data_IF_305897794141
#
_entry.id   IF_305897794141
#
_cell.length_a   1.000
_cell.length_b   1.000
_cell.length_c   1.000
_cell.angle_alpha   90.00
_cell.angle_beta   90.00
_cell.angle_gamma   90.00
#
_symmetry.space_group_name_H-M   'P 1'
#
loop_
_entity.id
_entity.type
_entity.pdbx_description
1 polymer ?
#
# COMPACT_ATOMS: atom_id res chain seq x y z
N UNK A 1 51.97 -20.74 48.21
CA UNK A 1 50.88 -20.82 47.16
C UNK A 1 51.31 -19.86 46.32
N UNK A 2 51.91 -20.67 45.38
CA UNK A 2 52.52 -19.52 43.92
C UNK A 2 51.09 -19.94 42.52
N UNK A 3 50.99 -18.71 42.44
CA UNK A 3 50.73 -18.26 41.10
C UNK A 3 50.66 -19.22 39.86
N UNK A 4 49.50 -19.58 39.49
CA UNK A 4 49.75 -19.86 37.87
C UNK A 4 48.43 -19.91 37.25
N UNK A 5 47.63 -18.65 36.44
CA UNK A 5 46.62 -18.40 35.90
C UNK A 5 47.58 -18.48 34.05
N UNK A 6 46.68 -20.02 32.98
CA UNK A 6 46.85 -19.37 31.97
C UNK A 6 46.19 -18.77 31.31
N UNK A 7 46.41 -17.50 31.08
CA UNK A 7 45.89 -16.17 29.61
C UNK A 7 45.93 -17.25 28.66
N UNK A 8 44.24 -16.94 27.91
CA UNK A 8 44.40 -17.23 26.72
C UNK A 8 43.21 -16.04 26.34
N UNK A 9 44.27 -15.22 25.37
CA UNK A 9 43.77 -13.55 24.63
C UNK A 9 42.87 -13.93 23.09
N UNK A 10 41.80 -12.91 23.68
CA UNK A 10 40.82 -12.75 22.38
C UNK A 10 41.07 -13.17 21.37
N UNK A 11 40.58 -12.40 20.29
CA UNK A 11 39.69 -11.08 19.90
C UNK A 11 38.06 -10.90 19.75
N UNK A 12 37.59 -9.93 19.99
CA UNK A 12 36.60 -8.53 19.76
C UNK A 12 35.87 -9.04 18.35
N UNK A 13 34.40 -9.25 18.54
CA UNK A 13 33.86 -8.74 17.80
C UNK A 13 32.19 -8.79 18.15
N UNK A 14 31.17 -7.82 17.82
CA UNK A 14 29.49 -7.54 18.19
C UNK A 14 29.42 -6.66 19.40
N UNK A 15 29.14 -5.45 19.09
CA UNK A 15 28.61 -4.40 18.41
C UNK A 15 27.04 -4.54 18.65
N UNK A 16 26.30 -3.63 19.54
CA UNK A 16 25.31 -3.30 19.94
C UNK A 16 24.19 -4.01 18.34
N UNK A 17 23.50 -4.98 18.30
CA UNK A 17 22.20 -5.27 17.97
C UNK A 17 21.14 -4.04 18.05
N UNK A 18 21.61 -2.71 17.53
CA UNK A 18 20.54 -1.83 17.12
C UNK A 18 18.88 -2.34 16.33
N UNK A 19 18.15 -2.50 17.07
CA UNK A 19 16.92 -2.85 16.16
C UNK A 19 17.13 -2.09 14.59
N UNK A 20 17.18 -2.97 13.66
CA UNK A 20 17.06 -2.26 12.36
C UNK A 20 15.90 -1.49 11.95
N UNK A 21 15.59 -0.31 11.65
CA UNK A 21 14.37 0.95 11.94
C UNK A 21 13.60 0.09 11.13
N UNK A 22 12.25 -0.41 11.45
CA UNK A 22 11.03 -1.31 10.88
C UNK A 22 10.81 -0.43 9.75
N UNK A 23 10.68 0.98 10.00
CA UNK A 23 10.30 1.68 8.98
C UNK A 23 10.87 2.21 7.58
N UNK A 24 11.74 1.46 7.99
CA UNK A 24 12.43 2.03 6.75
C UNK A 24 12.67 0.63 5.47
N UNK A 25 12.20 -0.22 5.46
CA UNK A 25 11.87 -1.28 4.86
C UNK A 25 11.17 -1.59 3.53
N UNK A 26 10.28 -0.70 4.01
CA UNK A 26 8.87 -0.32 2.47
C UNK A 26 9.49 0.21 1.52
N UNK A 27 10.04 1.76 2.14
CA UNK A 27 10.66 3.00 1.65
C UNK A 27 12.29 2.83 0.43
N UNK A 28 12.81 1.76 1.13
CA UNK A 28 14.33 1.56 0.78
C UNK A 28 14.30 0.24 -0.42
N UNK A 29 13.10 -0.51 -0.72
CA UNK A 29 12.94 -1.47 -1.22
C UNK A 29 12.22 -1.21 -2.44
N UNK A 30 11.00 -0.54 -2.29
CA UNK A 30 10.18 -0.34 -4.06
C UNK A 30 9.50 1.40 -3.72
N UNK A 31 10.29 1.93 -4.45
CA UNK A 31 9.37 3.32 -4.77
C UNK A 31 8.04 3.41 -5.32
N UNK A 32 7.24 3.27 -4.71
CA UNK A 32 5.88 2.50 -5.49
C UNK A 32 5.81 1.44 -5.81
N UNK A 33 5.22 0.53 -5.44
CA UNK A 33 5.03 -0.92 -5.70
C UNK A 33 3.35 -1.16 -5.70
N UNK A 34 3.33 -2.53 -6.53
CA UNK A 34 2.11 -2.80 -6.52
C UNK A 34 2.21 -4.59 -6.56
N UNK A 35 1.37 -5.00 -5.96
CA UNK A 35 1.18 -6.55 -5.57
C UNK A 35 -0.18 -7.06 -6.02
N UNK A 36 -0.42 -7.93 -6.49
CA UNK A 36 -1.49 -8.74 -7.00
C UNK A 36 -1.96 -9.95 -5.83
N UNK A 37 -2.66 -10.78 -5.78
CA UNK A 37 -2.94 -11.77 -4.87
C UNK A 37 -1.67 -12.83 -5.37
N UNK A 38 -1.71 -12.74 -6.65
CA UNK A 38 -0.97 -14.16 -7.21
C UNK A 38 0.97 -13.71 -6.81
N UNK A 39 0.99 -12.20 -6.57
CA UNK A 39 2.55 -11.82 -6.53
C UNK A 39 2.80 -12.08 -4.79
N UNK A 40 1.40 -11.97 -4.17
CA UNK A 40 1.68 -12.28 -2.87
C UNK A 40 1.99 -13.83 -2.36
N UNK A 41 1.46 -14.43 -3.23
CA UNK A 41 1.18 -15.82 -3.09
C UNK A 41 2.62 -16.34 -3.36
N UNK A 42 3.20 -15.98 -4.55
CA UNK A 42 4.43 -16.01 -4.59
C UNK A 42 5.50 -16.09 -3.69
N UNK A 43 5.02 -14.62 -2.84
CA UNK A 43 6.09 -14.46 -1.70
C UNK A 43 6.46 -15.30 -0.42
N UNK A 44 7.59 -15.94 0.08
CA UNK A 44 8.19 -16.07 0.69
C UNK A 44 7.79 -16.21 1.90
N UNK A 45 7.05 -17.08 3.19
CA UNK A 45 6.11 -16.73 4.28
C UNK A 45 7.13 -15.88 5.24
N UNK A 46 8.08 -15.56 5.38
CA UNK A 46 8.64 -14.23 5.97
C UNK A 46 8.76 -13.32 5.36
N UNK A 47 8.72 -13.16 3.77
CA UNK A 47 8.43 -11.81 3.29
C UNK A 47 7.04 -11.47 3.75
N UNK A 48 6.39 -12.51 3.49
CA UNK A 48 5.10 -12.53 3.62
C UNK A 48 4.35 -11.59 5.15
N UNK A 49 5.20 -12.42 5.52
CA UNK A 49 5.08 -11.72 7.09
C UNK A 49 5.63 -10.36 7.36
N UNK A 50 6.62 -9.75 6.89
CA UNK A 50 7.26 -8.81 7.06
C UNK A 50 6.49 -7.92 6.28
N UNK A 51 5.71 -8.05 5.58
CA UNK A 51 5.29 -7.69 4.60
C UNK A 51 3.83 -7.10 5.15
N UNK A 52 2.96 -8.12 6.16
CA UNK A 52 2.30 -8.00 6.54
C UNK A 52 2.11 -6.83 8.16
N UNK A 53 3.40 -7.04 8.58
CA UNK A 53 4.39 -6.04 9.42
C UNK A 53 4.05 -4.71 9.48
N UNK A 54 4.07 -4.33 7.71
CA UNK A 54 4.47 -3.20 7.45
C UNK A 54 3.32 -2.42 7.54
N UNK A 55 2.42 -3.21 6.78
CA UNK A 55 0.82 -2.66 6.42
C UNK A 55 -0.50 -2.41 7.53
N UNK A 56 -0.78 -1.03 7.37
CA UNK A 56 -1.90 -0.91 8.45
C UNK A 56 -2.97 -2.29 8.97
N UNK A 57 -3.51 -2.40 9.91
CA UNK A 57 -3.67 -3.40 10.47
C UNK A 57 -4.85 -4.01 9.79
N UNK A 58 -6.03 -3.01 9.35
CA UNK A 58 -6.93 -3.02 8.37
C UNK A 58 -6.37 -3.73 7.23
N UNK A 59 -5.28 -3.47 6.35
CA UNK A 59 -5.05 -4.19 5.15
C UNK A 59 -4.17 -5.22 5.32
N UNK A 60 -4.00 -5.53 6.23
CA UNK A 60 -3.45 -6.83 6.49
C UNK A 60 -4.41 -7.48 6.91
N UNK A 61 -5.23 -6.83 7.96
CA UNK A 61 -6.95 -8.11 8.12
C UNK A 61 -7.26 -8.85 6.63
N UNK A 62 -7.71 -7.79 5.89
CA UNK A 62 -7.88 -8.23 4.61
C UNK A 62 -7.55 -9.22 3.66
N UNK A 63 -5.77 -8.82 3.52
CA UNK A 63 -5.06 -9.62 2.73
C UNK A 63 -5.24 -11.02 3.55
N UNK A 64 -5.33 -11.33 5.38
CA UNK A 64 -5.11 -12.63 5.85
C UNK A 64 -6.91 -12.97 5.30
N UNK A 65 -7.92 -12.23 5.44
CA UNK A 65 -9.11 -12.65 5.83
C UNK A 65 -10.00 -13.04 4.89
N UNK A 66 -9.58 -12.66 3.16
CA UNK A 66 -9.84 -12.88 2.02
C UNK A 66 -9.06 -14.08 0.95
N UNK A 67 -8.58 -14.56 2.04
CA UNK A 67 -7.77 -15.50 1.19
C UNK A 67 -7.85 -16.76 2.30
N UNK A 68 -8.88 -17.49 1.80
CA UNK A 68 -8.54 -19.05 1.51
C UNK A 68 -7.72 -19.73 0.82
N UNK A 69 -6.46 -20.46 0.79
CA UNK A 69 -6.36 -21.29 -0.08
C UNK A 69 -6.24 -21.34 -1.38
N UNK A 70 -6.55 -20.75 -2.09
CA UNK A 70 -7.55 -20.93 -3.73
C UNK A 70 -6.69 -21.07 -4.57
N UNK A 71 -6.81 -22.14 -5.20
CA UNK A 71 -6.12 -22.74 -6.43
C UNK A 71 -5.71 -21.68 -7.26
N UNK A 72 -4.10 -21.75 -7.94
CA UNK A 72 -3.63 -20.87 -8.70
C UNK A 72 -4.60 -20.68 -9.77
N UNK A 73 -5.14 -21.43 -10.52
CA UNK A 73 -6.34 -20.75 -11.48
C UNK A 73 -7.44 -20.65 -11.04
N UNK A 74 -7.82 -20.15 -9.67
CA UNK A 74 -8.89 -19.38 -9.51
C UNK A 74 -8.73 -18.18 -8.71
N UNK A 75 -7.27 -18.08 -8.81
CA UNK A 75 -7.04 -16.83 -8.76
C UNK A 75 -6.85 -16.09 -9.77
N UNK A 76 -6.11 -16.26 -10.79
CA UNK A 76 -6.01 -15.98 -12.23
C UNK A 76 -7.55 -15.27 -13.04
N UNK A 77 -8.33 -16.56 -12.69
CA UNK A 77 -9.72 -15.97 -12.92
C UNK A 77 -10.18 -14.77 -11.87
N UNK A 78 -10.32 -14.99 -10.56
CA UNK A 78 -10.21 -14.14 -9.67
C UNK A 78 -10.05 -12.52 -10.25
N UNK A 79 -8.39 -12.53 -10.80
CA UNK A 79 -7.72 -11.49 -11.09
C UNK A 79 -8.26 -10.86 -12.43
N UNK A 80 -8.55 -11.78 -13.68
CA UNK A 80 -9.03 -11.19 -14.77
C UNK A 80 -10.41 -10.63 -14.64
N UNK A 81 -11.23 -11.13 -13.68
CA UNK A 81 -12.48 -10.39 -13.42
C UNK A 81 -12.50 -8.84 -12.40
N UNK A 82 -11.37 -9.07 -11.48
CA UNK A 82 -10.73 -7.51 -11.36
C UNK A 82 -10.56 -6.77 -12.67
N UNK A 83 -9.78 -7.09 -13.10
CA UNK A 83 -9.29 -6.22 -14.59
C UNK A 83 -10.06 -5.93 -14.98
N UNK A 84 -11.12 -6.79 -16.07
CA UNK A 84 -12.21 -6.51 -16.57
C UNK A 84 -13.47 -5.79 -15.62
N UNK A 85 -13.71 -6.06 -14.44
CA UNK A 85 -14.77 -5.13 -14.27
C UNK A 85 -13.96 -3.39 -13.56
N UNK A 86 -12.59 -3.26 -13.88
CA UNK A 86 -12.11 -2.04 -13.40
C UNK A 86 -11.78 -1.65 -14.87
N UNK A 87 -11.91 -2.28 -15.92
CA UNK A 87 -12.17 -1.16 -17.49
C UNK A 87 -13.21 -0.84 -17.51
N UNK A 88 -14.51 -1.84 -17.41
CA UNK A 88 -15.72 -1.19 -17.01
C UNK A 88 -15.75 0.00 -16.59
N UNK A 89 -15.97 -0.05 -15.18
CA UNK A 89 -15.77 0.77 -13.95
C UNK A 89 -15.20 2.55 -14.81
N UNK A 90 -13.72 2.09 -15.73
CA UNK A 90 -12.91 2.88 -15.59
C UNK A 90 -13.85 3.84 -17.16
N UNK A 91 -14.25 3.49 -17.79
CA UNK A 91 -15.34 3.59 -18.67
C UNK A 91 -16.85 4.63 -18.39
N UNK A 92 -17.52 4.14 -17.38
CA UNK A 92 -18.39 4.95 -16.51
C UNK A 92 -17.73 5.80 -15.66
N UNK A 93 -16.95 5.94 -15.16
CA UNK A 93 -16.56 6.96 -14.15
C UNK A 93 -16.77 8.54 -14.95
N UNK A 94 -17.45 9.32 -14.72
CA UNK A 94 -17.62 10.79 -14.88
C UNK A 94 -16.79 12.01 -14.80
N UNK A 95 -16.34 12.58 -15.46
CA UNK A 95 -15.44 13.61 -15.09
C UNK A 95 -15.32 14.17 -13.37
N UNK A 96 -14.43 14.34 -13.00
CA UNK A 96 -14.53 14.97 -11.41
C UNK A 96 -14.40 16.33 -11.67
N UNK A 97 -15.48 16.82 -11.00
CA UNK A 97 -15.71 18.50 -10.92
C UNK A 97 -14.62 19.10 -10.04
N UNK A 98 -13.94 19.74 -10.88
CA UNK A 98 -13.22 20.76 -9.65
C UNK A 98 -14.29 21.80 -8.50
N UNK A 99 -14.59 21.19 -7.69
CA UNK A 99 -15.63 21.52 -6.27
C UNK A 99 -15.05 22.78 -5.62
N UNK A 100 -13.55 23.56 -5.48
CA UNK A 100 -12.94 24.09 -5.06
C UNK A 100 -11.80 25.08 -5.46
N UNK A 101 -12.40 26.39 -5.27
CA UNK A 101 -10.99 27.26 -5.82
C UNK A 101 -10.51 27.62 -4.37
N UNK A 102 -8.93 27.92 -4.48
CA UNK A 102 -8.13 28.54 -3.63
C UNK A 102 -7.71 29.97 -4.41
N UNK A 103 -8.29 30.85 -4.10
CA UNK A 103 -7.55 32.72 -4.59
C UNK A 103 -6.86 33.22 -3.19
N UNK A 104 -5.66 32.85 -3.44
CA UNK A 104 -4.18 33.92 -2.69
C UNK A 104 -3.62 34.35 -3.52
N UNK A 105 -2.89 35.41 -2.33
CA UNK A 105 -2.00 36.37 -3.08
C UNK A 105 -0.59 35.47 -2.40
N UNK A 106 0.22 36.01 -3.28
CA UNK A 106 1.52 35.83 -2.87
C UNK A 106 2.04 36.72 -2.26
N UNK A 107 2.67 36.42 -0.83
CA UNK A 107 3.51 37.38 -0.09
C UNK A 107 4.97 37.54 -0.69
N UNK A 108 5.18 37.26 -1.37
CA UNK A 108 6.96 36.91 -1.98
C UNK A 108 6.62 38.09 -3.04
N UNK A 109 5.94 37.89 -3.92
CA UNK A 109 5.82 38.43 -5.14
C UNK A 109 4.48 39.48 -5.13
N UNK A 110 3.74 39.18 -4.62
CA UNK A 110 2.10 39.95 -4.67
C UNK A 110 1.61 39.79 -5.74
N UNK A 111 1.57 39.16 -6.43
CA UNK A 111 0.87 38.36 -7.67
C UNK A 111 -0.11 37.62 -7.03
N UNK A 112 -1.73 37.57 -7.83
CA UNK A 112 -2.63 36.68 -7.68
C UNK A 112 -2.56 35.84 -7.89
N UNK A 113 -2.81 34.63 -7.22
CA UNK A 113 -2.75 33.22 -8.07
C UNK A 113 -4.37 32.47 -7.81
N UNK A 114 -5.03 32.21 -9.00
CA UNK A 114 -6.02 31.66 -8.94
C UNK A 114 -6.12 29.96 -9.28
N UNK A 115 -6.55 29.14 -8.71
CA UNK A 115 -6.92 27.64 -9.15
C UNK A 115 -7.94 27.15 -8.46
N UNK A 116 -8.11 26.42 -9.76
CA UNK A 116 -9.67 25.58 -8.97
C UNK A 116 -9.19 23.92 -8.88
N UNK A 117 -9.72 23.61 -8.11
CA UNK A 117 -9.14 21.79 -7.75
C UNK A 117 -10.57 20.60 -7.42
N UNK A 118 -10.40 19.88 -7.47
CA UNK A 118 -11.13 18.61 -6.74
C UNK A 118 -11.23 18.42 -5.52
N UNK A 119 -11.62 18.35 -4.44
CA UNK A 119 -11.70 17.92 -3.07
C UNK A 119 -11.51 16.50 -3.41
N UNK A 120 -11.09 15.94 -1.97
CA UNK A 120 -10.81 14.01 -2.43
C UNK A 120 -12.43 13.81 -1.76
N UNK A 121 -13.48 14.26 -1.16
CA UNK A 121 -14.98 13.67 -0.92
C UNK A 121 -15.27 14.07 -2.53
N UNK A 122 -15.24 15.10 -3.30
CA UNK A 122 -15.77 15.34 -4.76
C UNK A 122 -15.55 14.07 -5.43
N UNK A 123 -13.61 13.77 -5.40
CA UNK A 123 -13.73 12.48 -6.20
C UNK A 123 -13.72 11.18 -5.60
N UNK A 124 -14.28 10.96 -4.35
CA UNK A 124 -14.63 9.78 -3.42
C UNK A 124 -15.83 9.40 -4.23
N UNK A 125 -16.67 10.50 -4.51
CA UNK A 125 -18.41 10.35 -4.28
C UNK A 125 -18.10 10.19 -5.89
N UNK A 126 -17.46 10.90 -6.80
CA UNK A 126 -17.68 10.68 -8.36
C UNK A 126 -17.19 9.07 -8.66
N UNK A 127 -16.08 8.31 -7.73
CA UNK A 127 -15.44 7.53 -8.55
C UNK A 127 -16.27 6.00 -7.41
N UNK A 128 -16.49 6.19 -6.56
CA UNK A 128 -17.21 4.94 -5.56
C UNK A 128 -18.80 4.54 -6.11
N UNK A 129 -19.42 4.94 -6.84
CA UNK A 129 -20.74 4.41 -7.61
C UNK A 129 -20.26 3.74 -8.70
N UNK A 130 -19.35 3.75 -9.64
CA UNK A 130 -19.16 3.58 -10.65
C UNK A 130 -18.01 1.82 -10.43
N UNK A 131 -17.51 2.00 -9.56
CA UNK A 131 -16.90 1.16 -8.73
C UNK A 131 -17.57 -0.11 -8.43
N UNK A 132 -18.42 0.48 -6.93
CA UNK A 132 -19.47 0.18 -6.81
C UNK A 132 -20.46 -1.00 -7.95
N UNK A 133 -21.03 -0.72 -9.10
CA UNK A 133 -21.89 -1.15 -9.62
C UNK A 133 -21.04 -2.28 -10.16
N UNK A 134 -19.99 -2.29 -10.29
CA UNK A 134 -18.78 -3.49 -11.30
C UNK A 134 -17.82 -4.04 -9.86
N UNK A 135 -19.09 -4.28 -8.89
CA UNK A 135 -18.59 -4.57 -7.56
C UNK A 135 -17.10 -4.65 -7.00
N UNK A 136 -16.70 -3.40 -7.08
CA UNK A 136 -15.19 -3.39 -7.22
C UNK A 136 -15.39 -2.08 -5.54
N UNK A 137 -14.57 -2.42 -4.53
CA UNK A 137 -14.16 -1.75 -3.34
C UNK A 137 -13.01 -1.01 -3.48
N UNK A 138 -12.77 0.18 -3.48
CA UNK A 138 -11.48 0.89 -3.05
C UNK A 138 -11.39 1.55 -1.74
N UNK A 139 -10.40 1.18 -0.93
CA UNK A 139 -9.68 1.36 0.28
C UNK A 139 -8.38 2.49 -0.10
N UNK A 140 -8.10 3.03 0.70
CA UNK A 140 -7.07 4.33 1.12
C UNK A 140 -6.58 3.89 2.94
N UNK A 141 -5.67 3.51 2.77
CA UNK A 141 -5.44 3.68 4.33
C UNK A 141 -3.83 4.66 4.55
N UNK A 142 -3.85 5.67 5.05
CA UNK A 142 -2.97 6.25 5.72
C UNK A 142 -1.81 5.96 6.13
N UNK A 143 -0.26 5.57 6.08
CA UNK A 143 0.56 5.02 7.14
C UNK A 143 1.22 6.09 6.95
N UNK A 144 1.32 7.23 8.09
CA UNK A 144 2.04 8.37 8.18
C UNK A 144 2.97 8.61 7.05
N UNK A 145 3.86 7.86 6.34
CA UNK A 145 4.61 8.49 4.79
C UNK A 145 4.47 7.43 4.05
N UNK A 146 3.15 6.62 3.58
CA UNK A 146 2.95 5.81 2.89
C UNK A 146 1.40 5.68 2.46
N UNK A 147 0.91 5.85 1.41
CA UNK A 147 -0.71 5.56 1.24
C UNK A 147 -0.78 4.15 0.69
N UNK A 148 -1.46 3.35 1.23
CA UNK A 148 -1.66 2.01 1.00
C UNK A 148 -3.04 2.20 0.36
N UNK A 149 -2.67 1.58 -1.26
CA UNK A 149 -4.60 1.68 -1.74
C UNK A 149 -4.33 0.21 -2.35
N UNK A 150 -5.72 -0.53 -1.69
CA UNK A 150 -6.09 -1.22 -1.92
C UNK A 150 -7.42 -1.39 -2.39
N UNK A 151 -7.65 -2.06 -3.87
CA UNK A 151 -8.68 -2.43 -4.84
C UNK A 151 -9.34 -3.85 -4.65
N UNK A 152 -10.32 -3.88 -4.25
CA UNK A 152 -10.76 -5.31 -4.49
C UNK A 152 -12.37 -5.64 -4.96
N UNK A 153 -12.27 -6.73 -5.19
CA UNK A 153 -13.62 -7.46 -6.61
C UNK A 153 -14.33 -8.35 -5.80
N UNK A 154 -15.58 -8.24 -5.82
CA UNK A 154 -16.46 -9.15 -5.02
C UNK A 154 -16.32 -10.75 -5.12
N UNK A 155 -15.84 -11.14 -6.46
CA UNK A 155 -15.08 -12.42 -7.02
C UNK A 155 -14.16 -12.85 -6.09
N UNK A 156 -13.17 -12.15 -5.39
CA UNK A 156 -11.84 -12.34 -4.62
C UNK A 156 -10.42 -11.85 -5.20
N UNK A 157 -10.80 -10.89 -6.16
CA UNK A 157 -9.84 -10.18 -7.03
C UNK A 157 -8.87 -9.05 -6.16
N UNK A 158 -7.79 -9.50 -5.75
CA UNK A 158 -7.13 -7.89 -4.84
C UNK A 158 -6.02 -7.29 -5.78
N UNK A 159 -5.52 -6.12 -5.79
CA UNK A 159 -4.76 -5.34 -6.50
C UNK A 159 -4.28 -4.42 -5.04
N UNK A 160 -3.20 -4.50 -4.53
CA UNK A 160 -2.43 -3.60 -3.94
C UNK A 160 -1.74 -2.61 -4.40
N UNK A 161 -1.44 -1.34 -4.28
CA UNK A 161 -0.30 -0.49 -4.32
C UNK A 161 -0.10 0.82 -3.28
N UNK A 162 0.97 0.62 -3.27
CA UNK A 162 1.46 1.96 -2.31
C UNK A 162 1.73 2.75 -2.71
N UNK A 163 1.96 4.36 -2.64
CA UNK A 163 2.45 5.41 -2.79
C UNK A 163 3.56 5.94 -1.58
N UNK A 164 4.74 6.67 -1.87
CA UNK A 164 5.39 6.95 -0.91
C UNK A 164 4.99 8.47 -0.46
#
# INVERSE_FOLDING_TARGET
>A
MENDTPTNDAPTNGAAAEQPPTAIALTAAYPGGSLTNADFAALSRERQQTLLSLLPPAVAAILITNRPPIPPHVEYEAHKKLVAALAKARGEIPSVPMDKTVDYVSKRTGERVHYSFASLDSISKTITVPLAEQGLVLECVFNDKTIVVLLSHEDGGIHLSWLP
#
